data_IF_304629662451
#
_entry.id   IF_304629662451
#
_cell.length_a   1.000
_cell.length_b   1.000
_cell.length_c   1.000
_cell.angle_alpha   90.00
_cell.angle_beta   90.00
_cell.angle_gamma   90.00
#
_symmetry.space_group_name_H-M   'P 1'
#
loop_
_entity.id
_entity.type
_entity.pdbx_description
1 polymer ?
#
# COMPACT_ATOMS: atom_id res chain seq x y z
N UNK A 1 5.02 -21.87 15.21
CA UNK A 1 4.63 -20.63 15.89
C UNK A 1 2.80 -20.72 14.49
N UNK A 2 2.00 -20.36 15.37
CA UNK A 2 0.71 -20.06 14.80
C UNK A 2 0.34 -18.51 14.73
N UNK A 3 0.25 -18.21 13.52
CA UNK A 3 -0.41 -16.62 13.50
C UNK A 3 -1.76 -16.38 13.42
N UNK A 4 -2.40 -15.60 14.05
CA UNK A 4 -3.94 -14.98 13.75
C UNK A 4 -3.81 -14.00 12.39
N UNK A 5 -5.00 -14.28 11.41
CA UNK A 5 -4.86 -13.14 10.52
C UNK A 5 -6.49 -12.85 10.23
N UNK A 6 -6.26 -11.85 10.86
CA UNK A 6 -7.77 -10.91 11.33
C UNK A 6 -8.65 -10.11 10.14
N UNK A 7 -8.95 -10.45 9.17
CA UNK A 7 -9.26 -10.00 7.75
C UNK A 7 -8.54 -10.95 6.64
N UNK A 8 -8.68 -12.12 6.98
CA UNK A 8 -7.89 -13.29 6.45
C UNK A 8 -8.68 -13.75 5.51
N UNK A 9 -9.89 -13.63 5.07
CA UNK A 9 -10.45 -13.43 4.00
C UNK A 9 -10.60 -12.13 3.02
N UNK A 10 -10.07 -11.50 3.14
CA UNK A 10 -9.47 -9.87 1.91
C UNK A 10 -8.41 -10.42 1.98
N UNK A 11 -8.33 -9.44 0.38
CA UNK A 11 -7.15 -10.09 -0.84
C UNK A 11 -6.08 -9.84 0.07
N UNK A 12 -5.38 -8.92 0.57
CA UNK A 12 -4.14 -9.18 1.37
C UNK A 12 -3.86 -10.01 2.75
N UNK A 13 -5.76 -9.69 3.56
CA UNK A 13 -5.21 -11.14 4.03
C UNK A 13 -4.87 -12.80 3.84
N UNK A 14 -5.60 -13.24 2.64
CA UNK A 14 -5.41 -14.35 1.52
C UNK A 14 -3.98 -14.12 1.30
N UNK A 15 -2.98 -13.28 0.81
CA UNK A 15 -2.09 -12.95 0.38
C UNK A 15 -0.62 -13.23 1.54
N UNK A 16 -1.15 -13.17 2.71
CA UNK A 16 -0.30 -13.07 3.83
C UNK A 16 -0.76 -14.42 4.54
N UNK A 17 -2.08 -14.77 4.33
CA UNK A 17 -2.06 -16.44 5.22
C UNK A 17 -1.20 -17.23 3.72
N UNK A 18 -1.52 -17.21 2.65
CA UNK A 18 -0.22 -18.21 1.77
C UNK A 18 1.11 -18.01 1.89
N UNK A 19 1.53 -17.07 2.12
CA UNK A 19 2.92 -16.33 2.56
C UNK A 19 3.01 -17.17 3.82
N UNK A 20 2.37 -17.30 4.68
CA UNK A 20 2.84 -17.82 6.48
C UNK A 20 2.98 -19.71 5.96
N UNK A 21 1.59 -19.86 4.94
CA UNK A 21 1.85 -21.33 5.08
C UNK A 21 2.88 -22.01 4.09
N UNK A 22 3.55 -21.07 3.14
CA UNK A 22 4.86 -21.25 2.52
C UNK A 22 5.78 -21.45 3.64
N UNK A 23 5.74 -20.97 4.29
CA UNK A 23 6.60 -20.50 5.45
C UNK A 23 6.71 -21.73 6.66
N UNK A 24 5.47 -22.52 6.53
CA UNK A 24 5.34 -23.63 7.62
C UNK A 24 4.82 -23.20 8.42
N UNK A 25 4.15 -22.25 9.13
CA UNK A 25 3.26 -21.35 9.76
C UNK A 25 1.88 -21.97 9.91
N UNK A 26 1.16 -22.72 10.87
CA UNK A 26 -0.16 -22.46 11.05
C UNK A 26 -0.97 -21.19 11.26
N UNK A 27 -1.97 -20.99 10.29
CA UNK A 27 -2.83 -20.10 10.43
C UNK A 27 -4.00 -20.10 10.86
N UNK A 28 -4.61 -18.97 11.79
CA UNK A 28 -5.87 -18.92 11.89
C UNK A 28 -6.40 -17.74 11.36
N UNK A 29 -7.67 -17.69 10.83
CA UNK A 29 -8.32 -16.69 9.83
C UNK A 29 -9.42 -16.08 10.40
N UNK A 30 -9.65 -15.14 10.50
CA UNK A 30 -11.12 -14.49 10.54
C UNK A 30 -11.57 -13.54 9.54
N UNK A 31 -12.76 -13.50 9.58
CA UNK A 31 -13.10 -12.81 9.22
C UNK A 31 -15.07 -12.11 9.31
N UNK A 32 -15.15 -10.57 9.28
CA UNK A 32 -16.81 -10.63 9.36
C UNK A 32 -17.07 -10.95 8.39
N UNK A 33 -17.14 -11.07 7.13
CA UNK A 33 -17.98 -12.02 6.10
C UNK A 33 -17.74 -13.34 5.72
N UNK A 34 -18.27 -14.41 7.10
CA UNK A 34 -17.96 -15.61 7.48
C UNK A 34 -18.23 -16.42 5.54
N UNK A 35 -18.85 -16.00 4.59
CA UNK A 35 -19.16 -16.16 3.26
C UNK A 35 -18.16 -16.24 2.56
N UNK A 36 -17.20 -15.55 2.39
CA UNK A 36 -15.76 -15.19 2.19
C UNK A 36 -14.63 -16.46 2.85
N UNK A 37 -14.75 -16.79 3.95
CA UNK A 37 -13.99 -17.85 5.02
C UNK A 37 -14.05 -19.42 3.88
N UNK A 38 -12.84 -20.01 4.15
CA UNK A 38 -13.04 -21.30 3.63
C UNK A 38 -13.87 -22.62 4.35
N UNK A 39 -14.28 -22.59 3.47
CA UNK A 39 -15.62 -24.02 3.86
C UNK A 39 -15.22 -25.34 4.48
N UNK A 40 -14.41 -26.09 3.67
CA UNK A 40 -13.48 -27.18 3.82
C UNK A 40 -12.20 -26.94 4.33
N UNK A 41 -11.87 -27.73 5.33
CA UNK A 41 -10.39 -27.86 5.97
C UNK A 41 -9.58 -27.62 5.02
N UNK A 42 -8.60 -26.86 4.70
CA UNK A 42 -7.40 -26.64 4.73
C UNK A 42 -6.05 -26.71 5.33
N UNK A 43 -5.37 -27.46 4.82
CA UNK A 43 -3.95 -28.34 5.63
C UNK A 43 -3.33 -26.94 6.18
N UNK A 44 -3.23 -26.52 7.42
CA UNK A 44 -2.49 -25.57 8.39
C UNK A 44 -3.30 -24.57 8.20
N UNK A 45 -4.63 -24.31 7.70
CA UNK A 45 -5.74 -23.05 8.30
C UNK A 45 -6.54 -23.48 8.99
N UNK A 46 -6.76 -22.80 10.32
CA UNK A 46 -8.22 -23.13 11.07
C UNK A 46 -9.22 -21.29 10.84
N UNK A 47 -10.13 -21.97 10.86
CA UNK A 47 -11.20 -20.84 10.93
C UNK A 47 -11.73 -20.63 12.25
N UNK A 48 -11.89 -19.26 12.90
CA UNK A 48 -12.36 -18.82 14.56
C UNK A 48 -13.13 -17.73 14.51
N UNK A 49 -13.26 -17.27 15.47
CA UNK A 49 -14.25 -16.16 16.04
C UNK A 49 -12.63 -15.15 16.32
N UNK A 50 -12.35 -13.96 16.49
CA UNK A 50 -11.63 -12.83 16.58
C UNK A 50 -11.17 -13.46 18.01
N UNK A 51 -11.76 -13.66 18.78
CA UNK A 51 -11.65 -14.00 20.33
C UNK A 51 -10.86 -15.46 20.60
N UNK A 52 -10.67 -16.20 19.78
CA UNK A 52 -10.48 -17.62 19.92
C UNK A 52 -9.16 -17.74 19.06
N UNK A 53 -8.88 -16.50 17.80
CA UNK A 53 -8.09 -16.92 17.18
C UNK A 53 -7.00 -15.86 18.01
N UNK A 54 -7.57 -14.73 18.96
CA UNK A 54 -6.10 -14.22 19.45
C UNK A 54 -5.40 -14.89 20.70
N UNK A 55 -6.40 -15.39 21.17
CA UNK A 55 -5.78 -16.02 22.45
C UNK A 55 -5.33 -17.13 22.13
N UNK A 56 -5.23 -18.17 20.87
CA UNK A 56 -4.76 -19.08 20.51
C UNK A 56 -3.71 -18.99 19.43
N UNK A 57 -3.50 -17.71 19.15
CA UNK A 57 -1.89 -17.42 18.63
C UNK A 57 -0.88 -16.97 19.22
N UNK A 58 0.29 -17.63 18.35
CA UNK A 58 1.54 -16.40 19.31
C UNK A 58 1.70 -14.95 18.59
N UNK A 59 1.03 -14.81 17.23
CA UNK A 59 1.18 -13.27 16.86
C UNK A 59 0.14 -13.34 16.24
N UNK A 60 -0.60 -11.81 15.97
CA UNK A 60 -1.62 -11.35 15.48
C UNK A 60 -1.27 -10.63 14.05
N UNK A 61 -2.13 -10.73 13.06
CA UNK A 61 -1.62 -9.80 11.36
C UNK A 61 -2.99 -9.23 11.39
N UNK A 62 -3.31 -7.92 11.81
CA UNK A 62 -4.87 -6.91 11.06
C UNK A 62 -4.93 -6.71 9.99
N UNK A 63 -5.63 -7.27 8.87
CA UNK A 63 -5.50 -6.96 7.99
C UNK A 63 -7.13 -6.17 7.68
N UNK A 64 -7.61 -5.32 7.80
CA UNK A 64 -8.64 -4.39 8.02
C UNK A 64 -8.84 -3.43 6.85
N UNK A 65 -10.21 -2.92 6.79
CA UNK A 65 -10.13 -1.27 5.96
C UNK A 65 -9.76 -0.54 7.57
N UNK A 66 -9.03 0.43 6.87
CA UNK A 66 -8.62 1.33 8.15
C UNK A 66 -10.38 2.03 8.92
N UNK A 67 -11.24 1.77 8.31
CA UNK A 67 -12.29 2.71 8.42
C UNK A 67 -13.03 1.45 9.81
N UNK A 68 -12.96 0.06 9.99
CA UNK A 68 -13.09 -1.03 10.59
C UNK A 68 -11.78 -1.11 11.54
N UNK A 69 -10.60 -0.51 11.31
CA UNK A 69 -9.55 -0.91 12.23
C UNK A 69 -9.62 -0.46 14.07
N UNK A 70 -10.39 0.84 14.04
CA UNK A 70 -10.56 1.38 15.76
C UNK A 70 -11.25 0.13 15.99
N UNK A 71 -12.83 -0.35 15.74
CA UNK A 71 -13.63 -1.00 16.12
C UNK A 71 -13.21 -2.80 16.17
N UNK A 72 -12.09 -3.01 15.36
CA UNK A 72 -10.88 -4.48 15.54
C UNK A 72 -10.63 -4.14 16.57
N UNK A 73 -9.51 -3.65 16.70
CA UNK A 73 -9.22 -3.57 18.28
C UNK A 73 -9.56 -3.16 19.37
N UNK A 74 -10.38 -2.67 19.03
CA UNK A 74 -11.19 -2.27 20.42
C UNK A 74 -12.32 -3.80 21.29
N UNK A 75 -12.31 -4.24 19.77
CA UNK A 75 -13.19 -5.99 19.81
C UNK A 75 -11.87 -7.14 20.49
N UNK A 76 -10.90 -7.13 19.80
CA UNK A 76 -9.97 -7.90 20.42
C UNK A 76 -8.79 -7.57 21.83
N UNK A 77 -9.02 -6.06 22.27
CA UNK A 77 -8.04 -6.10 23.41
C UNK A 77 -8.13 -6.79 24.42
N UNK A 78 -9.75 -7.14 25.21
CA UNK A 78 -10.04 -8.12 26.05
C UNK A 78 -9.27 -9.28 26.32
N UNK A 79 -8.73 -9.53 24.95
CA UNK A 79 -9.10 -11.25 24.83
C UNK A 79 -7.17 -11.30 24.15
N UNK A 80 -6.27 -10.43 24.27
CA UNK A 80 -4.74 -10.34 24.08
C UNK A 80 -4.31 -11.06 24.85
N UNK A 81 -3.35 -11.67 25.23
CA UNK A 81 -2.29 -11.99 26.64
C UNK A 81 -1.28 -11.08 26.41
N UNK A 82 -1.12 -10.69 27.41
CA UNK A 82 0.86 -9.83 28.20
C UNK A 82 1.45 -10.50 26.88
N UNK A 83 2.46 -9.14 26.50
CA UNK A 83 3.32 -9.84 25.35
C UNK A 83 3.01 -10.27 24.11
N UNK A 84 1.81 -10.56 23.62
CA UNK A 84 1.49 -10.85 22.55
C UNK A 84 1.82 -9.62 21.69
N UNK A 85 2.12 -10.30 20.20
CA UNK A 85 2.71 -9.37 19.25
C UNK A 85 1.21 -9.30 18.71
N UNK A 86 0.99 -8.17 17.85
CA UNK A 86 0.10 -7.52 17.35
C UNK A 86 0.40 -6.66 16.15
N UNK A 87 0.61 -7.22 14.61
CA UNK A 87 1.00 -6.29 13.58
C UNK A 87 0.05 -5.66 12.93
N UNK A 88 -0.17 -4.43 12.68
CA UNK A 88 -0.57 -4.03 11.53
C UNK A 88 -0.43 -3.44 10.07
N UNK A 89 -1.26 -3.85 9.40
CA UNK A 89 -0.72 -3.91 7.68
C UNK A 89 -1.50 -2.81 6.73
N UNK A 90 -2.21 -1.72 7.78
CA UNK A 90 -3.50 -1.25 6.81
C UNK A 90 -2.10 0.20 5.88
N UNK A 91 -2.64 0.71 5.10
CA UNK A 91 -1.68 1.61 4.39
C UNK A 91 -1.62 3.09 5.07
N UNK A 92 -2.10 3.37 5.68
CA UNK A 92 -1.56 4.24 6.70
C UNK A 92 -1.11 3.98 7.96
N UNK A 93 -0.12 4.79 8.61
CA UNK A 93 0.36 4.36 10.22
C UNK A 93 -0.35 5.21 11.74
N UNK A 94 -0.02 6.17 11.47
CA UNK A 94 -0.58 7.20 12.20
C UNK A 94 -1.40 6.76 13.46
N UNK A 95 -2.73 6.80 12.75
CA UNK A 95 -3.94 6.10 13.60
C UNK A 95 -3.70 5.01 13.63
N UNK A 96 -3.93 3.89 13.27
CA UNK A 96 -3.54 2.79 13.41
C UNK A 96 -2.46 2.40 14.73
N UNK A 97 -1.46 2.89 14.42
CA UNK A 97 0.00 2.45 15.40
C UNK A 97 -0.85 3.39 16.71
N UNK A 98 -1.20 4.49 16.91
CA UNK A 98 -1.98 5.09 17.82
C UNK A 98 -3.15 4.29 18.72
N UNK A 99 -4.01 3.36 17.96
CA UNK A 99 -4.95 2.72 18.50
C UNK A 99 -4.34 1.57 18.76
N UNK A 100 -3.13 1.49 18.39
CA UNK A 100 -2.90 -0.35 19.13
C UNK A 100 -2.40 0.26 20.45
N UNK A 101 -1.75 1.39 20.65
CA UNK A 101 -1.12 1.75 22.30
C UNK A 101 -2.48 2.18 22.76
N UNK A 102 -3.46 2.67 22.49
CA UNK A 102 -4.38 2.97 23.18
C UNK A 102 -4.91 1.92 23.88
N UNK A 103 -5.47 1.30 23.10
CA UNK A 103 -6.30 -0.35 23.41
C UNK A 103 -5.31 -1.38 23.84
N UNK A 104 -4.13 -1.82 23.48
CA UNK A 104 -3.07 -3.04 23.84
C UNK A 104 -2.02 -2.89 24.01
N UNK A 105 -2.79 -2.10 25.76
CA UNK A 105 -1.45 -2.00 26.93
C UNK A 105 -0.67 -2.52 27.15
N UNK A 106 -0.80 -3.76 26.78
CA UNK A 106 0.41 -4.97 27.46
C UNK A 106 0.89 -6.07 25.92
N UNK A 107 0.52 -5.57 24.83
CA UNK A 107 0.91 -6.22 23.61
C UNK A 107 2.16 -5.66 22.96
N UNK A 108 3.43 -6.24 22.60
CA UNK A 108 4.03 -5.80 21.28
C UNK A 108 3.65 -5.15 20.38
N UNK A 109 3.50 -4.30 20.04
CA UNK A 109 2.31 -3.84 18.39
C UNK A 109 3.69 -3.17 17.66
N UNK A 110 3.46 -3.55 16.33
CA UNK A 110 3.96 -2.63 15.47
C UNK A 110 3.29 -2.68 14.38
N UNK A 111 3.31 -1.24 13.44
CA UNK A 111 2.84 -0.95 12.15
C UNK A 111 3.65 -1.50 10.93
N UNK A 112 3.19 -2.04 10.22
CA UNK A 112 3.92 -2.46 9.25
C UNK A 112 2.97 -2.08 7.85
N UNK A 113 3.49 -1.61 6.60
CA UNK A 113 3.24 -1.03 5.64
C UNK A 113 3.49 -2.25 4.41
N UNK A 114 2.94 -3.25 3.87
CA UNK A 114 3.76 -3.69 2.51
C UNK A 114 3.43 -2.96 1.44
N UNK A 115 4.39 -2.43 0.61
CA UNK A 115 4.16 -1.59 -0.33
C UNK A 115 4.02 -2.46 -2.00
N UNK A 116 2.86 -3.32 -1.66
CA UNK A 116 2.64 -4.08 -2.72
C UNK A 116 1.25 -3.99 -2.59
N UNK A 117 0.44 -4.93 -3.92
CA UNK A 117 -0.86 -5.23 -3.52
C UNK A 117 -0.84 -6.90 -3.38
N UNK A 118 -2.35 -7.47 -3.48
CA UNK A 118 -2.00 -8.82 -3.39
C UNK A 118 -2.26 -9.70 -5.03
N UNK A 119 -1.67 -8.96 -5.67
CA UNK A 119 -0.77 -8.81 -7.08
C UNK A 119 0.12 -9.52 -7.27
N UNK A 120 1.29 -9.69 -6.06
CA UNK A 120 2.72 -9.63 -5.62
C UNK A 120 2.87 -11.16 -5.76
N UNK A 121 3.82 -12.31 -6.70
CA UNK A 121 3.62 -13.29 -6.52
C UNK A 121 4.55 -13.69 -5.35
N UNK A 122 5.51 -13.10 -4.75
CA UNK A 122 6.25 -13.20 -3.72
C UNK A 122 6.89 -11.83 -3.16
N UNK A 123 7.51 -12.12 -2.33
CA UNK A 123 8.40 -10.90 -1.82
C UNK A 123 9.70 -10.12 -2.68
N UNK A 124 10.97 -10.73 -3.34
CA UNK A 124 11.14 -10.52 -4.06
C UNK A 124 10.79 -8.80 -4.53
N UNK A 125 12.33 -8.14 -4.34
CA UNK A 125 12.10 -6.92 -4.52
C UNK A 125 10.95 -6.15 -4.29
N UNK A 126 10.12 -6.40 -3.40
CA UNK A 126 9.16 -6.09 -2.73
C UNK A 126 9.74 -4.77 -1.35
N UNK A 127 9.17 -4.02 -1.28
CA UNK A 127 9.24 -2.86 -0.25
C UNK A 127 8.26 -2.89 0.75
N UNK A 128 8.92 -2.79 2.05
CA UNK A 128 8.12 -3.22 3.27
C UNK A 128 8.40 -2.13 4.23
N UNK A 129 7.41 -0.66 4.91
CA UNK A 129 7.66 -0.29 5.80
C UNK A 129 7.17 -0.48 7.10
N UNK A 130 8.25 -0.85 8.19
CA UNK A 130 8.04 -0.67 9.51
C UNK A 130 7.65 0.80 10.43
N UNK A 131 7.35 0.92 11.17
CA UNK A 131 6.94 1.79 12.19
C UNK A 131 7.21 1.48 13.12
N UNK A 132 8.59 1.73 13.95
CA UNK A 132 8.15 1.62 15.27
C UNK A 132 8.45 3.04 16.07
N UNK A 133 7.63 2.48 17.08
CA UNK A 133 8.02 4.20 18.27
C UNK A 133 8.64 3.81 19.24
N UNK A 134 9.20 2.71 19.39
CA UNK A 134 9.23 2.44 20.60
C UNK A 134 10.84 1.60 21.32
N UNK A 135 11.72 1.42 21.94
CA UNK A 135 12.89 0.49 21.59
C UNK A 135 12.35 -0.90 21.86
N UNK A 136 11.20 -1.66 21.85
CA UNK A 136 10.91 -2.78 22.20
C UNK A 136 10.22 -2.99 20.51
N UNK A 137 9.38 -2.07 20.18
CA UNK A 137 9.32 -2.19 18.63
C UNK A 137 10.03 -2.29 18.08
N UNK A 138 10.91 -1.27 18.03
CA UNK A 138 12.27 -0.91 17.16
C UNK A 138 13.13 -2.43 17.18
N UNK A 139 13.48 -3.71 18.71
CA UNK A 139 14.29 -4.58 18.78
C UNK A 139 13.18 -6.03 17.79
N UNK A 140 11.97 -5.32 17.89
CA UNK A 140 10.91 -6.47 17.87
C UNK A 140 10.99 -6.02 15.19
N UNK A 141 11.12 -4.92 15.25
CA UNK A 141 11.25 -4.27 13.71
C UNK A 141 12.63 -5.14 13.05
N UNK A 142 13.64 -4.58 13.60
CA UNK A 142 14.79 -5.71 13.65
C UNK A 142 15.27 -6.86 12.90
N UNK A 143 13.96 -7.35 13.80
CA UNK A 143 14.09 -8.91 13.59
C UNK A 143 12.57 -9.27 12.39
N UNK A 144 12.12 -8.63 12.27
CA UNK A 144 11.15 -8.93 11.16
C UNK A 144 11.98 -8.39 9.98
N UNK A 145 12.78 -7.31 9.77
CA UNK A 145 13.30 -7.18 8.93
C UNK A 145 14.63 -7.98 8.65
N UNK A 146 15.14 -8.29 9.33
CA UNK A 146 16.32 -9.44 8.88
C UNK A 146 15.49 -10.66 8.15
N UNK A 147 14.41 -11.08 9.12
CA UNK A 147 13.75 -12.62 8.34
C UNK A 147 13.34 -12.13 7.01
N UNK A 148 12.64 -11.09 7.11
CA UNK A 148 11.87 -10.89 5.15
C UNK A 148 13.42 -10.28 4.20
N UNK A 149 13.91 -9.83 4.44
CA UNK A 149 15.25 -10.06 3.69
C UNK A 149 16.02 -10.80 3.72
N UNK A 150 15.53 -12.11 4.04
CA UNK A 150 16.15 -13.22 3.42
C UNK A 150 14.85 -13.50 2.33
N UNK A 151 13.87 -13.24 2.29
CA UNK A 151 12.78 -13.55 1.84
C UNK A 151 13.19 -12.53 -0.08
N UNK A 152 13.90 -11.68 0.26
CA UNK A 152 14.17 -10.92 -0.72
C UNK A 152 13.42 -9.40 -0.88
N UNK A 153 12.72 -9.24 0.38
CA UNK A 153 12.71 -8.21 0.67
C UNK A 153 13.51 -6.56 0.83
N UNK A 154 12.80 -5.38 0.96
CA UNK A 154 13.44 -4.27 1.00
C UNK A 154 12.57 -3.62 2.17
N UNK A 155 13.42 -3.89 3.04
CA UNK A 155 12.83 -3.31 4.40
C UNK A 155 13.36 -1.81 5.22
N UNK A 156 12.26 -0.86 5.10
CA UNK A 156 12.74 0.89 5.62
C UNK A 156 11.37 0.91 7.00
N UNK A 157 12.59 1.10 7.66
CA UNK A 157 12.25 1.75 9.23
C UNK A 157 11.67 3.08 9.09
N UNK A 158 10.95 3.63 9.49
CA UNK A 158 10.88 5.33 10.02
C UNK A 158 9.49 5.16 10.85
N UNK A 159 9.17 6.29 11.13
CA UNK A 159 8.15 7.28 12.25
C UNK A 159 7.01 6.94 11.54
N UNK A 160 5.80 6.44 12.06
CA UNK A 160 4.66 6.91 11.78
C UNK A 160 4.16 8.28 11.00
N UNK A 161 4.55 8.76 11.59
CA UNK A 161 4.59 10.47 10.77
C UNK A 161 5.40 10.62 9.20
N UNK A 162 6.42 10.48 9.49
CA UNK A 162 7.30 10.08 8.46
C UNK A 162 6.39 9.52 6.88
N UNK A 163 6.01 7.60 7.55
CA UNK A 163 5.71 6.99 6.91
C UNK A 163 4.30 8.04 6.11
N UNK A 164 3.08 8.19 6.85
CA UNK A 164 2.26 8.76 6.27
C UNK A 164 2.48 10.11 5.59
N UNK A 165 3.33 11.18 5.60
CA UNK A 165 3.65 11.93 5.02
C UNK A 165 4.15 11.54 3.55
N UNK A 166 5.23 10.33 3.42
CA UNK A 166 5.48 9.97 2.49
C UNK A 166 4.10 9.44 1.77
N UNK A 167 3.58 8.78 2.00
CA UNK A 167 2.58 7.94 1.28
C UNK A 167 1.74 8.42 0.76
N UNK A 168 1.73 10.29 1.15
CA UNK A 168 0.70 10.93 0.67
C UNK A 168 1.10 11.40 -0.77
N UNK A 169 2.60 11.28 -1.17
CA UNK A 169 2.88 11.64 -1.88
C UNK A 169 3.20 10.38 -3.29
N UNK A 170 3.56 9.48 -2.54
CA UNK A 170 3.67 7.77 -3.17
C UNK A 170 2.83 6.77 -3.69
N UNK A 171 1.75 6.79 -2.61
CA UNK A 171 -0.06 6.70 -3.30
C UNK A 171 -1.08 7.43 -3.56
N UNK A 172 -0.90 8.97 -2.49
CA UNK A 172 -1.89 9.63 -2.72
C UNK A 172 -1.42 10.49 -4.56
N UNK A 173 -0.99 10.98 -4.41
CA UNK A 173 -0.75 12.03 -5.67
C UNK A 173 -0.79 10.54 -6.86
N UNK A 174 0.00 9.57 -7.03
CA UNK A 174 0.19 8.46 -7.49
C UNK A 174 -1.51 8.31 -8.21
N UNK A 175 -2.12 7.80 -7.01
CA UNK A 175 -3.35 7.40 -7.01
C UNK A 175 -4.57 8.66 -8.17
N UNK A 176 -4.33 9.91 -7.23
CA UNK A 176 -5.15 11.50 -7.61
C UNK A 176 -4.76 11.55 -9.53
N UNK A 177 -3.73 11.47 -9.63
CA UNK A 177 -3.51 11.52 -11.28
C UNK A 177 -4.15 10.51 -11.94
N UNK A 178 -4.02 8.95 -11.94
CA UNK A 178 -4.66 7.92 -12.10
C UNK A 178 -6.03 8.42 -12.34
N UNK A 179 -7.13 8.59 -11.34
CA UNK A 179 -7.84 8.94 -11.05
C UNK A 179 -8.81 9.92 -12.00
N UNK A 180 -8.47 11.17 -12.27
CA UNK A 180 -8.38 12.38 -12.96
C UNK A 180 -8.26 11.99 -14.07
N UNK A 181 -6.76 11.03 -14.59
CA UNK A 181 -6.20 11.20 -15.78
C UNK A 181 -7.56 10.32 -16.58
N UNK A 182 -7.90 9.40 -16.08
CA UNK A 182 -9.60 8.13 -16.14
C UNK A 182 -10.65 9.27 -16.37
N UNK A 183 -10.79 10.24 -15.69
CA UNK A 183 -11.93 10.68 -15.67
C UNK A 183 -11.85 11.92 -16.62
N UNK A 184 -10.62 12.48 -17.09
CA UNK A 184 -10.39 13.21 -18.32
C UNK A 184 -10.58 12.12 -19.71
N UNK A 185 -9.70 11.40 -19.65
CA UNK A 185 -9.79 10.04 -20.57
C UNK A 185 -11.29 10.29 -20.86
N UNK A 186 -12.24 9.73 -20.30
CA UNK A 186 -13.50 9.03 -20.81
C UNK A 186 -14.60 10.46 -21.08
N UNK A 187 -14.37 11.72 -20.00
CA UNK A 187 -14.99 13.02 -21.23
C UNK A 187 -14.57 12.74 -22.17
N UNK A 188 -13.90 12.46 -23.04
CA UNK A 188 -13.75 12.73 -24.21
C UNK A 188 -14.14 11.92 -25.34
N UNK A 189 -14.68 10.84 -24.72
CA UNK A 189 -15.64 10.08 -25.51
C UNK A 189 -15.08 9.05 -26.45
N UNK A 190 -13.55 8.91 -26.70
CA UNK A 190 -12.85 8.34 -28.03
C UNK A 190 -11.98 7.09 -27.85
N UNK A 191 -12.34 6.37 -26.67
CA UNK A 191 -11.07 5.85 -26.03
C UNK A 191 -10.75 4.53 -26.99
N UNK A 192 -11.68 3.90 -27.66
CA UNK A 192 -11.55 3.03 -28.98
C UNK A 192 -10.26 3.51 -30.22
N UNK A 193 -10.44 4.88 -30.58
CA UNK A 193 -9.59 5.44 -31.51
C UNK A 193 -8.42 6.04 -30.76
N UNK A 194 -8.57 6.54 -29.73
CA UNK A 194 -7.18 6.75 -28.47
C UNK A 194 -6.46 5.07 -28.95
N UNK A 195 -7.16 4.15 -28.46
CA UNK A 195 -6.30 2.77 -28.47
C UNK A 195 -5.67 2.54 -29.61
N UNK A 196 -6.42 2.69 -30.73
CA UNK A 196 -5.67 2.18 -31.91
C UNK A 196 -4.83 2.61 -33.00
N UNK A 197 -4.41 3.99 -31.97
CA UNK A 197 -3.60 4.97 -32.21
C UNK A 197 -2.04 5.09 -30.98
N UNK A 198 -2.25 3.59 -29.70
CA UNK A 198 -1.62 4.35 -29.23
C UNK A 198 0.11 3.66 -29.18
N UNK A 199 0.47 4.52 -28.87
CA UNK A 199 2.38 4.53 -28.31
C UNK A 199 2.08 3.72 -27.22
N UNK A 200 3.51 3.95 -26.71
CA UNK A 200 4.06 2.83 -25.78
C UNK A 200 3.89 4.16 -24.58
N UNK A 201 3.96 5.18 -24.25
CA UNK A 201 3.45 6.12 -23.47
C UNK A 201 2.01 6.35 -22.99
N UNK A 202 1.14 6.08 -24.08
CA UNK A 202 -0.35 6.16 -23.72
C UNK A 202 -0.51 4.86 -23.01
N UNK A 203 -0.21 3.55 -23.82
CA UNK A 203 -0.27 2.03 -22.98
C UNK A 203 -0.01 2.38 -21.47
N UNK A 204 1.73 2.81 -20.99
CA UNK A 204 1.99 3.18 -20.10
C UNK A 204 0.60 3.41 -18.83
N UNK A 205 0.27 5.09 -19.64
CA UNK A 205 -0.85 5.73 -18.54
C UNK A 205 -2.28 5.08 -18.48
N UNK A 206 -2.85 4.30 -19.57
CA UNK A 206 -3.65 3.65 -19.62
C UNK A 206 -3.45 2.10 -18.65
N UNK A 207 -2.31 1.47 -18.60
CA UNK A 207 -2.22 0.30 -17.74
C UNK A 207 -2.20 0.78 -16.09
N UNK A 208 -1.67 1.73 -15.93
CA UNK A 208 -1.77 2.86 -14.41
C UNK A 208 -3.66 3.15 -13.90
N UNK A 209 -3.97 3.96 -14.97
CA UNK A 209 -5.20 4.13 -14.62
C UNK A 209 -6.48 3.02 -14.21
N UNK A 210 -5.87 2.49 -15.52
CA UNK A 210 -7.33 0.66 -15.39
C UNK A 210 -6.48 -0.30 -14.47
N UNK A 211 -5.46 0.10 -14.14
CA UNK A 211 -4.69 -0.45 -12.90
C UNK A 211 -4.91 -0.17 -11.33
N UNK A 212 -5.33 1.36 -11.65
CA UNK A 212 -6.19 2.25 -10.09
C UNK A 212 -7.79 1.86 -10.23
N UNK A 213 -8.38 2.17 -11.15
CA UNK A 213 -9.88 2.48 -11.12
C UNK A 213 -10.54 1.00 -11.21
N UNK A 214 -9.87 -0.36 -11.58
CA UNK A 214 -10.41 -1.47 -11.51
C UNK A 214 -10.64 -2.27 -10.15
N UNK A 215 -9.93 -1.56 -9.36
CA UNK A 215 -10.05 -2.05 -7.75
C UNK A 215 -11.14 -1.18 -6.89
N UNK A 216 -11.07 -1.68 -5.75
CA UNK A 216 -12.29 -1.06 -4.71
C UNK A 216 -12.22 0.34 -4.84
N UNK A 217 -13.73 1.38 -5.17
CA UNK A 217 -13.44 2.44 -4.94
C UNK A 217 -13.82 2.85 -3.08
N UNK A 218 -13.84 2.34 -2.23
CA UNK A 218 -13.82 2.52 -1.04
C UNK A 218 -12.83 2.44 -0.14
N UNK A 219 -11.77 1.31 -0.59
CA UNK A 219 -10.54 1.57 -0.42
C UNK A 219 -9.05 3.19 -1.00
N UNK A 220 -9.91 3.78 -2.37
CA UNK A 220 -9.34 4.46 -2.64
C UNK A 220 -9.97 5.92 -2.12
N UNK A 221 -11.15 6.22 -1.89
CA UNK A 221 -11.27 7.12 -1.48
C UNK A 221 -11.17 7.08 0.52
N UNK A 222 -11.14 6.02 0.91
CA UNK A 222 -10.57 5.66 2.35
C UNK A 222 -9.06 6.25 2.51
N UNK A 223 -8.16 5.92 1.46
CA UNK A 223 -6.82 6.39 1.68
C UNK A 223 -6.95 7.77 1.50
N UNK A 224 -7.67 8.71 0.25
CA UNK A 224 -7.12 9.64 -0.46
C UNK A 224 -7.69 10.95 1.40
N UNK A 225 -9.01 10.70 1.68
CA UNK A 225 -9.56 10.82 2.43
C UNK A 225 -8.52 11.27 4.44
N UNK A 226 -7.71 9.99 4.25
CA UNK A 226 -7.02 9.31 5.39
C UNK A 226 -5.38 10.53 5.86
N UNK A 227 -5.00 10.20 4.74
CA UNK A 227 -3.64 10.71 3.97
C UNK A 227 -3.55 12.14 4.58
N UNK A 228 -2.50 12.78 5.45
CA UNK A 228 -2.32 14.15 6.16
C UNK A 228 -1.31 14.74 4.58
N UNK A 229 -1.94 16.00 4.82
CA UNK A 229 -2.24 16.93 3.98
C UNK A 229 -2.20 16.66 2.50
N UNK A 230 -3.02 15.70 2.40
CA UNK A 230 -3.31 15.24 0.93
C UNK A 230 -4.09 16.23 -0.01
N UNK A 231 -4.84 17.05 0.53
CA UNK A 231 -5.10 18.15 -0.42
C UNK A 231 -3.88 19.51 -0.52
N UNK A 232 -3.41 19.41 0.60
CA UNK A 232 -2.12 20.50 -0.09
C UNK A 232 -1.61 20.09 -1.30
N UNK A 233 -1.30 19.09 -1.51
CA UNK A 233 -0.46 17.94 -2.68
C UNK A 233 -1.22 18.12 -3.73
N UNK A 234 -2.72 17.96 -3.69
CA UNK A 234 -3.49 18.01 -4.76
C UNK A 234 -3.31 19.45 -5.22
N UNK A 235 -3.60 20.42 -4.37
CA UNK A 235 -3.20 21.69 -5.04
C UNK A 235 -2.20 22.25 -5.61
N UNK A 236 -1.16 21.67 -5.03
CA UNK A 236 0.37 21.81 -5.86
C UNK A 236 0.19 21.44 -7.06
N UNK A 237 -0.45 20.06 -6.94
CA UNK A 237 -0.68 19.43 -8.63
C UNK A 237 -1.42 20.11 -9.63
N UNK A 238 -2.42 21.00 -9.07
CA UNK A 238 -3.59 21.61 -9.75
C UNK A 238 -2.69 22.88 -10.40
N UNK A 239 -2.01 23.44 -9.68
CA UNK A 239 -0.96 24.80 -9.54
C UNK A 239 -0.26 24.41 -10.32
N UNK A 240 0.71 23.37 -10.47
CA UNK A 240 1.00 23.14 -11.50
C UNK A 240 1.19 22.52 -12.78
N UNK A 241 -0.18 21.36 -12.62
CA UNK A 241 -0.73 21.37 -13.95
C UNK A 241 -0.97 22.86 -15.26
N UNK A 242 -1.96 23.80 -14.37
CA UNK A 242 -2.41 24.44 -14.58
C UNK A 242 -0.80 25.44 -15.22
N UNK A 243 0.04 26.01 -14.30
CA UNK A 243 1.22 26.63 -14.92
C UNK A 243 1.77 26.36 -16.06
N UNK A 244 1.62 24.57 -16.77
CA UNK A 244 2.34 23.88 -17.72
C UNK A 244 1.35 24.36 -18.84
N UNK A 245 -0.27 24.78 -18.91
CA UNK A 245 -0.77 24.69 -19.83
C UNK A 245 -0.91 25.91 -20.16
N UNK A 246 -0.64 26.91 -19.11
CA UNK A 246 -0.62 28.30 -19.76
C UNK A 246 0.92 28.67 -20.65
N UNK A 247 1.51 27.52 -20.57
CA UNK A 247 2.49 27.84 -21.34
C UNK A 247 2.36 27.54 -22.69
N UNK A 248 1.75 26.21 -22.67
CA UNK A 248 1.05 25.73 -23.65
C UNK A 248 0.12 26.26 -24.48
N UNK A 249 -0.98 27.69 -24.00
CA UNK A 249 -2.12 27.96 -24.24
C UNK A 249 -1.28 29.18 -24.96
N UNK A 250 0.09 29.52 -24.30
CA UNK A 250 0.71 30.95 -24.52
C UNK A 250 1.57 30.75 -26.24
N UNK A 251 1.63 29.17 -26.08
CA UNK A 251 3.03 29.00 -27.62
C UNK A 251 4.15 29.28 -26.92
N UNK A 252 4.31 29.70 -25.50
CA UNK A 252 5.57 30.20 -25.22
C UNK A 252 7.24 28.70 -25.25
N UNK A 253 7.14 28.43 -26.25
CA UNK A 253 7.90 27.06 -26.42
C UNK A 253 9.69 27.69 -25.49
N UNK A 254 9.84 28.53 -25.73
CA UNK A 254 11.70 28.46 -24.99
C UNK A 254 11.40 28.62 -23.18
N UNK A 255 10.45 29.12 -22.98
CA UNK A 255 10.32 28.71 -21.15
C UNK A 255 9.67 27.34 -20.76
N UNK A 256 9.08 26.85 -22.00
CA UNK A 256 8.69 25.48 -21.58
C UNK A 256 10.05 24.59 -21.54
N UNK A 257 10.87 24.78 -23.00
CA UNK A 257 12.20 23.98 -22.59
C UNK A 257 12.76 24.21 -21.60
N UNK A 258 13.20 25.70 -21.09
CA UNK A 258 13.99 26.12 -19.94
C UNK A 258 13.53 24.99 -19.08
N UNK A 259 12.00 25.16 -18.29
CA UNK A 259 11.16 24.26 -17.67
C UNK A 259 11.62 22.62 -17.32
N UNK A 260 11.25 22.21 -18.27
CA UNK A 260 11.51 20.70 -18.61
C UNK A 260 12.79 20.65 -18.97
N UNK A 261 14.19 21.39 -19.21
CA UNK A 261 15.33 20.93 -19.29
C UNK A 261 16.55 21.22 -17.69
N UNK A 262 15.31 21.86 -16.94
CA UNK A 262 15.51 21.70 -15.50
C UNK A 262 15.43 20.47 -14.38
N UNK A 263 14.00 19.81 -15.24
CA UNK A 263 13.35 18.73 -14.43
C UNK A 263 13.97 17.61 -14.99
N UNK A 264 14.84 17.64 -15.93
CA UNK A 264 15.99 16.76 -16.49
C UNK A 264 17.36 16.76 -15.98
N UNK A 265 17.78 17.96 -15.60
CA UNK A 265 19.00 17.65 -14.77
C UNK A 265 18.79 17.93 -13.43
N UNK A 266 17.59 17.89 -12.54
CA UNK A 266 17.43 17.26 -11.44
C UNK A 266 17.57 15.59 -10.67
N UNK A 267 16.48 15.22 -12.11
CA UNK A 267 16.17 14.04 -12.28
C UNK A 267 16.97 13.37 -12.48
N UNK A 268 18.15 13.29 -13.75
CA UNK A 268 19.14 12.54 -13.34
C UNK A 268 20.16 12.79 -12.53
N UNK A 269 20.08 13.87 -11.93
CA UNK A 269 20.91 14.02 -10.50
C UNK A 269 20.34 13.08 -9.17
N UNK A 270 19.29 13.00 -8.95
CA UNK A 270 18.22 12.64 -7.84
C UNK A 270 18.12 11.10 -8.56
N UNK A 271 17.73 10.79 -9.48
CA UNK A 271 17.09 9.03 -9.78
C UNK A 271 18.27 8.55 -10.10
N UNK A 272 18.44 7.06 -9.23
CA UNK A 272 20.29 6.81 -10.11
C UNK A 272 19.63 5.72 -11.45
N UNK A 273 18.70 5.43 -12.01
CA UNK A 273 18.08 4.72 -12.97
C UNK A 273 17.12 5.63 -13.79
N UNK A 274 17.35 6.88 -13.87
CA UNK A 274 17.21 8.02 -14.86
C UNK A 274 16.96 7.56 -16.41
N UNK A 275 18.44 7.15 -16.57
CA UNK A 275 18.86 7.29 -17.87
C UNK A 275 18.28 5.98 -18.65
N UNK A 276 17.89 4.92 -17.56
CA UNK A 276 17.21 3.53 -18.15
C UNK A 276 15.62 3.51 -18.44
N UNK A 277 15.22 4.72 -17.69
CA UNK A 277 13.48 4.84 -16.92
C UNK A 277 13.04 4.54 -18.92
N UNK A 278 13.65 4.97 -20.09
CA UNK A 278 12.64 5.43 -21.50
C UNK A 278 12.75 3.48 -21.84
N UNK A 279 14.01 3.06 -21.79
CA UNK A 279 13.93 1.15 -22.14
C UNK A 279 12.90 0.46 -20.97
N UNK A 280 12.90 1.25 -19.62
CA UNK A 280 12.02 0.21 -18.80
C UNK A 280 10.68 0.08 -19.11
N UNK A 281 10.54 1.57 -19.38
CA UNK A 281 8.87 1.59 -20.30
C UNK A 281 8.53 0.48 -21.07
N UNK A 282 9.76 0.38 -22.10
CA UNK A 282 9.62 -0.62 -23.37
C UNK A 282 9.48 -1.88 -22.79
N UNK A 283 10.05 -2.28 -21.85
CA UNK A 283 10.24 -3.53 -20.96
C UNK A 283 8.71 -3.98 -20.52
N UNK A 284 8.50 -2.80 -19.79
CA UNK A 284 7.40 -3.08 -18.88
C UNK A 284 5.72 -3.28 -19.81
N UNK A 285 6.15 -2.50 -20.90
CA UNK A 285 4.86 -2.55 -22.16
C UNK A 285 4.99 -4.23 -22.54
N UNK A 286 5.96 -4.30 -23.67
CA UNK A 286 6.20 -5.56 -24.34
C UNK A 286 6.45 -7.06 -23.45
N UNK A 287 6.26 -7.13 -21.66
CA UNK A 287 6.04 -7.97 -20.88
C UNK A 287 4.66 -8.00 -20.92
N UNK A 288 3.44 -7.36 -21.05
CA UNK A 288 2.00 -7.15 -20.86
C UNK A 288 1.55 -8.37 -22.37
#
# INVERSE_FOLDING_TARGET
MKVAVIGGAGKMGQWITHFLLKEGREVIITDRDEKKLPTSKQAGITVASNAEAVKSADAIMVSVPITDFQEVIEEIAPHIPPKQVVIDITSVKVSPVATMHKYLKNALVLGAHPMFGPGASSLQNQNIVLTPTNHDETMLAQKIKRYLETKGARITLMSPQEHDEMIAVVLGLTHFIAIVSADTLLSLDRLEQMRNIAGTTYKMLLTLVEGVVSRDPEFYASLQMSLPHMTNIEELFQKTAQSWAELVKNKDKPEFMRRMSRIKDRLEKEEPDFVRAYQSMYRIIEGL
#
